data_IF_064523500483
#
_entry.id   IF_064523500483
#
_cell.length_a   1.000
_cell.length_b   1.000
_cell.length_c   1.000
_cell.angle_alpha   90.00
_cell.angle_beta   90.00
_cell.angle_gamma   90.00
#
_symmetry.space_group_name_H-M   'P 1'
#
loop_
_entity.id
_entity.type
_entity.pdbx_description
1 polymer ?
#
# COMPACT_ATOMS: atom_id res chain seq x y z
N UNK A 1 -32.01 3.33 -15.16
CA UNK A 1 -31.04 3.36 -15.69
C UNK A 1 -30.00 2.25 -14.72
N UNK A 2 -29.58 1.25 -14.72
CA UNK A 2 -29.53 0.04 -13.97
C UNK A 2 -27.60 -0.11 -13.48
N UNK A 3 -27.53 0.29 -11.82
CA UNK A 3 -26.73 0.18 -11.48
C UNK A 3 -25.85 -1.18 -11.57
N UNK A 4 -25.32 -1.50 -12.40
CA UNK A 4 -24.53 -2.59 -12.24
C UNK A 4 -24.02 -2.87 -10.99
N UNK A 5 -24.29 -4.27 -10.13
CA UNK A 5 -24.14 -4.59 -9.03
C UNK A 5 -22.99 -5.31 -9.07
N UNK A 6 -21.67 -4.62 -8.89
CA UNK A 6 -20.76 -4.71 -9.24
C UNK A 6 -19.99 -6.09 -7.88
N UNK A 7 -19.84 -6.95 -7.95
CA UNK A 7 -19.37 -8.43 -7.49
C UNK A 7 -18.34 -7.53 -5.83
N UNK A 8 -19.11 -8.70 -4.73
CA UNK A 8 -17.97 -8.02 -3.92
C UNK A 8 -16.61 -8.33 -4.41
N UNK A 9 -16.19 -9.36 -4.67
CA UNK A 9 -14.99 -9.61 -5.00
C UNK A 9 -14.21 -8.50 -5.96
N UNK A 10 -15.21 -8.20 -6.94
CA UNK A 10 -14.32 -7.20 -7.80
C UNK A 10 -13.76 -5.99 -7.16
N UNK A 11 -15.07 -5.47 -6.36
CA UNK A 11 -15.08 -4.11 -5.11
C UNK A 11 -13.21 -4.35 -4.70
N UNK A 12 -13.37 -5.79 -3.71
CA UNK A 12 -12.04 -6.08 -3.00
C UNK A 12 -11.12 -5.76 -3.77
N UNK A 13 -10.53 -6.34 -4.79
CA UNK A 13 -10.08 -5.75 -5.66
C UNK A 13 -9.80 -5.13 -6.38
N UNK A 14 -10.45 -3.70 -6.58
CA UNK A 14 -10.08 -2.79 -6.93
C UNK A 14 -9.85 -1.67 -5.42
N UNK A 15 -10.18 -1.87 -4.40
CA UNK A 15 -9.55 -1.63 -2.80
C UNK A 15 -8.17 -1.96 -2.90
N UNK A 16 -7.87 -3.17 -2.98
CA UNK A 16 -6.52 -3.58 -2.80
C UNK A 16 -5.39 -2.49 -3.83
N UNK A 17 -5.80 -2.92 -5.23
CA UNK A 17 -4.99 -2.01 -6.39
C UNK A 17 -5.05 -0.43 -6.01
N UNK A 18 -5.56 0.21 -5.85
CA UNK A 18 -5.72 1.77 -5.61
C UNK A 18 -4.91 1.24 -4.19
N UNK A 19 -5.27 0.65 -2.97
CA UNK A 19 -4.28 0.78 -1.97
C UNK A 19 -2.46 0.92 -2.12
N UNK A 20 -2.47 -0.24 -2.77
CA UNK A 20 -0.91 -0.54 -3.11
C UNK A 20 -0.57 0.48 -4.30
N UNK A 21 -1.43 1.03 -5.14
CA UNK A 21 -1.10 2.26 -5.58
C UNK A 21 -0.58 3.41 -5.04
N UNK A 22 -1.44 4.06 -4.15
CA UNK A 22 -1.65 5.15 -2.90
C UNK A 22 -0.10 5.00 -2.28
N UNK A 23 0.18 2.97 -1.65
CA UNK A 23 1.15 2.68 -0.87
C UNK A 23 2.94 3.16 -1.91
N UNK A 24 2.81 2.67 -2.83
CA UNK A 24 3.80 3.18 -4.07
C UNK A 24 3.88 5.04 -3.98
N UNK A 25 3.03 5.51 -3.84
CA UNK A 25 2.48 6.99 -4.00
C UNK A 25 3.39 7.62 -3.10
N UNK A 26 2.71 7.16 -1.96
CA UNK A 26 3.51 7.67 -0.60
C UNK A 26 4.66 7.16 -0.02
N UNK A 27 5.18 6.41 -0.58
CA UNK A 27 6.29 6.13 -0.09
C UNK A 27 7.35 6.49 -1.42
N UNK A 28 7.16 6.94 -2.37
CA UNK A 28 7.94 8.38 -3.30
C UNK A 28 8.11 9.18 -2.85
N UNK A 29 7.04 9.73 -2.45
CA UNK A 29 7.04 11.33 -1.61
C UNK A 29 7.49 11.32 -0.41
N UNK A 30 7.37 10.02 0.31
CA UNK A 30 8.54 10.32 1.76
C UNK A 30 9.88 10.31 1.09
N UNK A 31 10.27 9.27 0.14
CA UNK A 31 12.14 9.30 -0.42
C UNK A 31 12.28 10.47 -0.75
N UNK A 32 11.91 11.24 -1.94
CA UNK A 32 11.56 12.37 -2.47
C UNK A 32 11.72 13.66 -0.92
N UNK A 33 11.08 13.48 -0.13
CA UNK A 33 11.41 14.66 1.18
C UNK A 33 12.40 13.89 2.25
N UNK A 34 12.93 12.98 1.76
CA UNK A 34 14.19 12.26 2.86
C UNK A 34 15.58 12.45 2.03
N UNK A 35 15.14 12.92 0.47
CA UNK A 35 16.59 13.69 -0.17
C UNK A 35 17.35 11.99 -0.28
N UNK A 36 16.24 11.11 -0.95
CA UNK A 36 16.91 9.69 -0.98
C UNK A 36 16.71 8.65 -2.39
N UNK A 37 16.90 7.75 -2.85
CA UNK A 37 16.84 7.06 -3.69
C UNK A 37 16.24 5.66 -3.13
N UNK A 38 15.26 4.81 -4.09
CA UNK A 38 15.10 3.99 -3.40
C UNK A 38 15.44 2.96 -3.56
N UNK A 39 17.06 2.69 -4.08
CA UNK A 39 18.38 1.89 -4.09
C UNK A 39 19.00 2.01 -2.31
N UNK A 40 19.19 3.29 -2.12
CA UNK A 40 19.64 3.67 -1.32
C UNK A 40 18.48 3.13 0.42
N UNK A 41 17.30 3.89 0.55
CA UNK A 41 16.13 3.25 1.38
C UNK A 41 16.47 1.98 1.06
N UNK A 42 16.13 1.33 0.19
CA UNK A 42 15.84 -0.32 0.16
C UNK A 42 17.47 -1.37 0.40
N UNK A 43 18.56 -0.37 -0.18
CA UNK A 43 19.91 -1.47 0.43
C UNK A 43 21.07 -0.90 1.39
N UNK A 44 20.48 0.28 2.45
CA UNK A 44 21.57 0.65 3.06
C UNK A 44 21.21 1.06 4.71
N UNK A 45 20.05 0.84 5.01
CA UNK A 45 19.04 0.61 6.20
C UNK A 45 19.57 -1.14 7.05
N UNK A 46 20.78 -1.68 6.21
CA UNK A 46 20.79 -2.77 6.69
C UNK A 46 22.31 -2.98 6.83
N UNK A 47 23.17 -2.42 6.96
CA UNK A 47 24.27 -2.76 7.20
C UNK A 47 25.10 -4.36 7.68
N UNK A 48 25.47 -4.90 7.27
CA UNK A 48 26.26 -6.26 8.00
C UNK A 48 25.15 -7.24 8.59
N UNK A 49 24.43 -8.03 7.78
CA UNK A 49 23.26 -9.03 7.85
C UNK A 49 22.16 -8.83 8.68
N UNK A 50 21.35 -7.94 8.56
CA UNK A 50 19.79 -8.69 8.74
C UNK A 50 19.30 -6.89 8.10
N UNK A 51 19.55 -7.53 6.54
CA UNK A 51 19.04 -6.59 5.64
C UNK A 51 17.81 -7.04 5.17
N UNK A 52 16.80 -6.70 6.22
CA UNK A 52 14.84 -6.19 5.78
C UNK A 52 15.07 -5.22 4.57
N UNK A 53 14.57 -5.46 3.66
CA UNK A 53 13.98 -4.86 1.86
C UNK A 53 13.66 -3.54 2.80
N UNK A 54 13.91 -2.82 3.51
CA UNK A 54 12.95 -1.03 3.54
C UNK A 54 11.99 -0.69 2.68
N UNK A 55 12.51 -0.55 1.62
CA UNK A 55 11.66 -0.14 0.67
C UNK A 55 10.40 -0.71 0.17
N UNK A 56 10.30 -2.08 0.02
CA UNK A 56 9.40 -2.89 0.03
C UNK A 56 8.19 -3.08 0.68
N UNK A 57 9.18 -3.24 2.28
CA UNK A 57 7.89 -3.53 3.48
C UNK A 57 7.21 -1.63 4.14
N UNK A 58 7.96 -1.00 3.54
CA UNK A 58 7.22 0.39 3.70
C UNK A 58 6.01 0.59 2.66
N UNK A 59 6.40 0.35 1.61
CA UNK A 59 5.11 0.17 0.22
C UNK A 59 4.44 -1.02 1.07
N UNK A 60 4.16 -1.90 1.72
CA UNK A 60 3.14 -3.16 2.08
C UNK A 60 2.82 -2.30 3.19
N UNK A 61 3.40 -1.71 4.22
CA UNK A 61 2.54 -1.38 5.04
C UNK A 61 1.88 0.15 5.06
N UNK A 62 1.98 1.02 3.90
CA UNK A 62 1.04 2.25 3.55
C UNK A 62 -0.05 0.99 3.01
N UNK A 63 0.42 0.44 2.12
CA UNK A 63 -0.82 -0.63 1.59
C UNK A 63 -1.55 -0.99 2.31
N UNK A 64 -1.36 -1.54 3.35
CA UNK A 64 -2.20 -2.31 4.37
C UNK A 64 -2.99 -1.05 4.64
N UNK A 65 -2.48 -0.04 5.09
CA UNK A 65 -2.46 1.28 6.11
C UNK A 65 -4.00 1.73 5.32
N UNK A 66 -3.84 2.10 4.28
CA UNK A 66 -4.81 2.18 2.90
C UNK A 66 -6.19 1.04 2.30
N UNK A 67 -5.65 0.36 2.52
CA UNK A 67 -6.45 -1.10 2.20
C UNK A 67 -7.42 -1.22 3.89
N UNK A 68 -7.26 -0.79 4.71
CA UNK A 68 -8.06 -0.26 5.89
C UNK A 68 -8.76 0.35 6.17
N UNK A 69 -8.65 1.96 5.51
CA UNK A 69 -8.95 3.17 5.36
C UNK A 69 -10.06 2.73 4.02
N UNK A 70 -9.82 2.31 3.50
CA UNK A 70 -10.54 2.39 2.33
C UNK A 70 -12.06 1.14 2.09
N UNK A 71 -11.56 0.53 3.03
CA UNK A 71 -12.66 -0.94 3.20
C UNK A 71 -13.73 -0.16 4.22
N UNK A 72 -13.22 1.15 5.21
CA UNK A 72 -13.95 1.24 6.03
C UNK A 72 -14.73 2.42 5.50
N UNK A 73 -14.42 3.21 4.47
CA UNK A 73 -15.21 4.25 3.30
C UNK A 73 -15.80 3.25 2.49
N UNK A 74 -15.72 2.28 1.83
CA UNK A 74 -16.67 1.64 0.52
C UNK A 74 -16.71 0.81 0.97
N UNK A 75 -16.85 0.20 2.41
CA UNK A 75 -18.36 -1.11 2.95
C UNK A 75 -17.54 -2.06 2.67
N UNK A 76 -16.36 -2.34 1.54
CA UNK A 76 -16.26 -3.78 1.49
C UNK A 76 -16.06 -5.33 2.47
N UNK A 77 -15.81 -4.78 3.61
CA UNK A 77 -15.85 -5.81 4.93
C UNK A 77 -15.04 -6.65 4.32
N UNK A 78 -13.94 -6.57 4.52
CA UNK A 78 -12.22 -6.89 4.19
C UNK A 78 -11.59 -7.67 5.49
N UNK A 79 -12.03 -7.32 6.12
CA UNK A 79 -11.71 -7.64 7.67
C UNK A 79 -12.97 -8.05 8.36
N UNK A 80 -12.73 -9.31 9.07
CA UNK A 80 -14.14 -10.41 9.94
C UNK A 80 -14.40 -8.93 11.11
N UNK A 81 -15.63 -8.80 11.42
CA UNK A 81 -16.15 -8.12 12.15
C UNK A 81 -15.58 -8.75 13.75
#
# INVERSE_FOLDING_TARGET
GGKTRMSLLVKRIIVIVVAIVLGVVITELALIAMNTTRVEYGMYFGTDGDGLAYYPLTVISFSLFFTLILDKFLGSEMLPK
#
